data_IF_872232097927
#
_entry.id   IF_872232097927
#
_cell.length_a   1.000
_cell.length_b   1.000
_cell.length_c   1.000
_cell.angle_alpha   90.00
_cell.angle_beta   90.00
_cell.angle_gamma   90.00
#
_symmetry.space_group_name_H-M   'P 1'
#
loop_
_entity.id
_entity.type
_entity.pdbx_description
1 polymer ?
#
# COMPACT_ATOMS: atom_id res chain seq x y z
N UNK A 1 -25.01 12.09 -8.60
CA UNK A 1 -23.80 11.81 -8.66
C UNK A 1 -23.57 10.02 -7.65
N UNK A 2 -23.61 8.55 -8.53
CA UNK A 2 -23.59 7.42 -7.71
C UNK A 2 -22.15 7.61 -6.71
N UNK A 3 -22.03 7.87 -5.96
CA UNK A 3 -20.74 7.39 -5.22
C UNK A 3 -19.51 6.46 -5.57
N UNK A 4 -18.63 6.53 -6.15
CA UNK A 4 -18.03 5.95 -6.77
C UNK A 4 -16.92 5.46 -5.64
N UNK A 5 -17.13 4.00 -5.63
CA UNK A 5 -16.46 3.63 -4.03
C UNK A 5 -14.61 3.60 -5.04
N UNK A 6 -13.60 4.32 -4.44
CA UNK A 6 -12.39 4.63 -5.07
C UNK A 6 -11.43 2.97 -4.45
N UNK A 7 -10.32 2.87 -4.68
CA UNK A 7 -9.84 1.83 -3.67
C UNK A 7 -8.99 2.34 -3.11
N UNK A 8 -8.48 3.87 -2.73
CA UNK A 8 -8.20 4.34 -1.94
C UNK A 8 -8.64 4.61 -0.95
N UNK A 9 -10.36 4.17 -0.27
CA UNK A 9 -11.25 3.94 0.72
C UNK A 9 -10.60 2.98 1.44
N UNK A 10 -10.13 1.68 1.26
CA UNK A 10 -9.08 1.06 1.94
C UNK A 10 -7.85 1.14 2.61
N UNK A 11 -7.27 2.61 2.22
CA UNK A 11 -6.27 3.18 3.20
C UNK A 11 -6.87 3.69 4.13
N UNK A 12 -8.31 4.20 4.13
CA UNK A 12 -8.26 5.42 4.82
C UNK A 12 -8.10 5.29 6.48
N UNK A 13 -8.13 4.09 7.03
CA UNK A 13 -7.35 3.69 8.25
C UNK A 13 -6.35 3.06 8.03
N UNK A 14 -4.80 3.42 9.27
CA UNK A 14 -4.21 3.33 9.13
C UNK A 14 -4.19 1.62 9.99
N UNK A 15 -3.71 0.52 9.29
CA UNK A 15 -2.58 0.00 10.30
C UNK A 15 -2.20 0.63 11.86
N UNK A 16 -2.72 -0.20 12.66
CA UNK A 16 -1.81 -0.17 13.97
C UNK A 16 -0.41 -0.12 14.29
N UNK A 17 -0.06 -1.19 13.66
CA UNK A 17 1.72 -1.56 13.47
C UNK A 17 2.11 -1.37 12.06
N UNK A 18 3.61 -1.27 12.11
CA UNK A 18 4.33 -0.91 10.88
C UNK A 18 5.37 -1.85 11.14
N UNK A 19 5.92 -2.25 10.02
CA UNK A 19 7.53 -2.93 9.88
C UNK A 19 8.35 -2.19 10.16
N UNK A 20 8.37 -0.75 9.24
CA UNK A 20 9.63 -0.16 9.11
C UNK A 20 8.68 1.42 8.90
N UNK A 21 9.51 2.64 9.18
CA UNK A 21 9.38 4.15 8.98
C UNK A 21 8.63 4.14 8.04
N UNK A 22 9.42 3.76 6.50
CA UNK A 22 8.91 4.09 5.40
C UNK A 22 7.77 3.79 5.02
N UNK A 23 7.05 2.73 5.60
CA UNK A 23 5.51 1.74 5.66
C UNK A 23 4.53 2.62 5.47
N UNK A 24 4.38 3.54 6.14
CA UNK A 24 3.18 4.50 6.76
C UNK A 24 3.29 5.93 5.90
N UNK A 25 4.63 6.13 4.77
CA UNK A 25 4.40 6.77 4.21
C UNK A 25 4.36 6.37 2.47
N UNK A 26 4.46 5.35 2.31
CA UNK A 26 3.94 4.06 1.31
C UNK A 26 2.24 4.68 1.27
N UNK A 27 2.11 3.51 2.69
CA UNK A 27 0.45 3.60 2.54
C UNK A 27 -0.18 4.94 2.15
N UNK A 28 0.04 5.62 2.32
CA UNK A 28 -0.25 7.22 2.37
C UNK A 28 -0.13 7.63 0.99
N UNK A 29 0.98 7.13 0.06
CA UNK A 29 1.36 7.59 -1.36
C UNK A 29 0.33 7.07 -2.03
N UNK A 30 0.28 5.53 -1.81
CA UNK A 30 -0.74 4.40 -2.07
C UNK A 30 -1.91 4.94 -2.26
N UNK A 31 -2.28 5.52 -1.19
CA UNK A 31 -3.91 5.61 -0.80
C UNK A 31 -4.16 7.41 -1.99
N UNK A 32 -3.23 8.17 -1.98
CA UNK A 32 -3.29 9.08 -3.21
C UNK A 32 -3.32 8.78 -4.26
N UNK A 33 -1.92 8.04 -4.47
CA UNK A 33 -2.25 7.21 -6.08
C UNK A 33 -3.20 6.73 -6.66
N UNK A 34 -3.97 6.50 -5.94
CA UNK A 34 -5.18 5.35 -6.14
C UNK A 34 -6.39 6.35 -5.52
N UNK A 35 -6.54 7.41 -5.19
CA UNK A 35 -7.65 8.08 -5.30
C UNK A 35 -8.69 8.20 -6.04
N UNK A 36 -8.03 8.14 -7.40
CA UNK A 36 -9.55 7.99 -8.57
C UNK A 36 -9.70 6.75 -9.31
N UNK A 37 -8.60 5.79 -8.81
CA UNK A 37 -9.11 4.26 -9.40
C UNK A 37 -10.35 3.46 -9.42
N UNK A 38 -11.26 3.52 -9.76
CA UNK A 38 -12.57 2.98 -9.71
C UNK A 38 -12.45 1.24 -8.74
N UNK A 39 -13.65 0.63 -7.75
CA UNK A 39 -13.32 -0.12 -7.43
C UNK A 39 -13.11 -1.33 -8.23
N UNK A 40 -12.38 -2.10 -7.94
CA UNK A 40 -12.02 -3.47 -8.72
C UNK A 40 -13.54 -4.43 -8.93
N UNK A 41 -13.62 -5.00 -9.88
CA UNK A 41 -14.91 -6.53 -9.88
C UNK A 41 -14.50 -7.43 -9.08
N UNK A 42 -12.82 -7.78 -9.22
CA UNK A 42 -12.38 -9.24 -8.22
C UNK A 42 -11.43 -9.02 -7.44
N UNK A 43 -10.76 -9.82 -6.91
CA UNK A 43 -10.03 -9.67 -5.71
C UNK A 43 -8.55 -10.00 -6.63
N UNK A 44 -8.21 -10.69 -7.92
CA UNK A 44 -7.23 -10.63 -9.00
C UNK A 44 -7.10 -8.97 -8.93
N UNK A 45 -8.01 -8.23 -9.46
CA UNK A 45 -7.57 -6.69 -9.84
C UNK A 45 -7.70 -5.89 -8.81
N UNK A 46 -7.80 -6.24 -7.42
CA UNK A 46 -6.98 -5.39 -6.37
C UNK A 46 -6.11 -5.70 -6.02
N UNK A 47 -5.66 -7.01 -6.11
CA UNK A 47 -3.94 -7.38 -5.97
C UNK A 47 -3.31 -6.98 -7.02
N UNK A 48 -3.71 -7.03 -7.98
CA UNK A 48 -2.34 -6.31 -9.37
C UNK A 48 -2.98 -4.73 -8.94
N UNK A 49 -3.80 -3.86 -8.60
CA UNK A 49 -3.30 -2.23 -8.28
C UNK A 49 -3.07 -2.27 -7.51
N UNK A 50 -2.94 -3.13 -6.25
CA UNK A 50 -1.90 -3.14 -5.06
C UNK A 50 -0.37 -2.99 -5.54
N UNK A 51 -0.26 -4.25 -5.76
CA UNK A 51 1.48 -4.29 -6.12
C UNK A 51 1.82 -3.81 -6.79
N UNK A 52 0.63 -3.33 -8.47
CA UNK A 52 1.10 -2.26 -9.68
C UNK A 52 1.59 -0.42 -8.47
N UNK A 53 0.49 -0.53 -8.02
CA UNK A 53 1.07 0.98 -7.04
C UNK A 53 2.29 1.23 -6.44
N UNK A 54 2.44 -0.15 -5.40
CA UNK A 54 3.45 -0.58 -4.92
C UNK A 54 4.55 -0.08 -5.73
N UNK A 55 4.85 -1.19 -6.09
CA UNK A 55 6.47 -1.12 -7.66
C UNK A 55 6.47 0.11 -7.93
N UNK A 56 5.37 0.87 -8.81
CA UNK A 56 5.62 2.47 -9.34
C UNK A 56 5.93 3.30 -8.19
N UNK A 57 5.51 3.16 -6.65
CA UNK A 57 5.86 4.19 -6.25
C UNK A 57 7.33 3.65 -5.25
N UNK A 58 7.34 2.30 -5.12
CA UNK A 58 9.08 1.91 -4.62
C UNK A 58 9.96 2.19 -5.93
N UNK A 59 9.69 2.11 -6.70
CA UNK A 59 11.01 1.49 -7.99
C UNK A 59 11.20 0.18 -7.45
N UNK A 60 10.93 -1.08 -6.67
CA UNK A 60 11.29 -1.97 -6.34
C UNK A 60 10.27 -2.88 -6.68
N UNK A 61 10.71 -4.78 -7.06
CA UNK A 61 9.54 -5.31 -7.14
C UNK A 61 8.85 -6.17 -6.21
N UNK A 62 7.90 -6.76 -6.20
CA UNK A 62 6.58 -6.84 -5.20
C UNK A 62 7.33 -8.25 -5.04
N UNK A 63 8.16 -8.87 -5.62
CA UNK A 63 8.93 -10.18 -5.06
C UNK A 63 9.75 -9.67 -4.43
N UNK A 64 10.39 -8.83 -4.08
CA UNK A 64 11.62 -8.61 -3.54
C UNK A 64 11.50 -9.12 -1.69
N UNK A 65 12.66 -9.80 -1.14
CA UNK A 65 12.62 -10.27 0.08
C UNK A 65 13.21 -8.80 1.07
N UNK A 66 12.80 -9.42 2.54
CA UNK A 66 13.10 -8.79 3.55
C UNK A 66 12.97 -7.30 3.67
N UNK A 67 13.88 -6.25 3.63
CA UNK A 67 13.45 -5.31 3.14
C UNK A 67 13.98 -3.78 2.57
N UNK A 68 13.65 -2.86 2.18
CA UNK A 68 14.77 -2.05 1.14
C UNK A 68 14.25 -0.46 1.58
N UNK A 69 15.10 0.51 0.93
CA UNK A 69 15.29 1.89 1.64
C UNK A 69 14.84 2.44 0.29
N UNK A 70 13.37 3.23 0.44
CA UNK A 70 12.93 4.56 -0.76
C UNK A 70 13.91 5.68 -0.27
N UNK A 71 14.15 6.61 -0.74
CA UNK A 71 14.88 7.99 -0.28
C UNK A 71 13.87 8.82 -0.39
N UNK A 72 12.49 8.94 -1.25
CA UNK A 72 11.28 9.54 -1.51
C UNK A 72 10.34 9.41 0.15
N UNK A 73 10.74 8.38 0.58
CA UNK A 73 10.15 7.98 1.87
C UNK A 73 10.68 8.64 3.27
N UNK A 74 12.09 8.70 2.86
CA UNK A 74 13.00 9.20 3.94
C UNK A 74 12.69 10.65 4.44
N UNK A 75 11.83 10.92 5.55
CA UNK A 75 11.81 12.17 5.95
C UNK A 75 12.67 12.74 7.03
N UNK A 76 13.98 12.41 7.20
CA UNK A 76 15.09 12.37 8.09
C UNK A 76 15.03 11.19 9.92
N UNK A 77 16.30 11.18 9.94
CA UNK A 77 16.67 9.85 11.26
C UNK A 77 17.39 8.76 10.16
N UNK A 78 17.79 7.79 10.99
CA UNK A 78 18.22 6.32 10.42
C UNK A 78 16.80 6.06 10.54
N UNK A 79 16.86 5.03 9.67
CA UNK A 79 15.85 3.98 8.60
C UNK A 79 14.25 4.77 8.68
N UNK A 80 14.02 6.36 8.04
CA UNK A 80 13.23 7.01 7.99
C UNK A 80 12.29 6.34 6.07
N UNK A 81 13.39 5.77 5.39
CA UNK A 81 12.72 5.33 4.05
C UNK A 81 12.55 3.87 3.81
N UNK A 82 12.81 2.78 5.22
CA UNK A 82 12.72 1.53 5.21
C UNK A 82 11.72 1.09 4.81
N UNK A 83 11.33 0.13 3.84
CA UNK A 83 9.87 -0.74 3.59
C UNK A 83 10.31 -1.87 3.83
N UNK A 84 9.03 -2.84 4.50
CA UNK A 84 9.65 -3.80 4.70
C UNK A 84 8.57 -4.82 4.21
N UNK A 85 8.99 -5.67 3.61
CA UNK A 85 8.17 -6.60 2.61
C UNK A 85 7.84 -7.57 3.57
N UNK A 86 7.80 -8.01 4.86
CA UNK A 86 7.14 -9.17 5.58
C UNK A 86 6.08 -8.00 5.99
N UNK A 87 5.64 -7.03 6.52
CA UNK A 87 4.82 -6.07 6.37
C UNK A 87 3.83 -5.94 5.61
N UNK A 88 4.15 -5.89 4.33
CA UNK A 88 3.16 -6.14 3.23
C UNK A 88 2.80 -7.05 2.54
N UNK A 89 3.29 -8.32 2.68
CA UNK A 89 3.12 -9.74 1.94
C UNK A 89 1.60 -10.00 3.16
N UNK A 90 2.36 -10.06 4.78
CA UNK A 90 1.71 -10.69 5.84
C UNK A 90 0.54 -9.89 6.52
N UNK A 91 0.15 -8.64 6.64
CA UNK A 91 -0.51 -7.29 6.92
C UNK A 91 -1.16 -6.54 5.89
N UNK A 92 -0.29 -5.83 4.79
CA UNK A 92 -0.66 -5.36 4.70
C UNK A 92 -1.80 -5.14 2.88
N UNK A 93 -1.27 -6.43 2.44
CA UNK A 93 -2.28 -6.52 1.33
C UNK A 93 -3.21 -7.55 2.08
N UNK A 94 -3.30 -8.28 2.62
CA UNK A 94 -4.07 -9.18 3.48
C UNK A 94 -5.57 -8.46 4.52
N UNK A 95 -4.85 -7.10 5.01
CA UNK A 95 -5.84 -6.32 5.36
C UNK A 95 -6.50 -5.17 4.17
N UNK A 96 -5.61 -5.10 3.15
CA UNK A 96 -6.80 -4.64 2.05
C UNK A 96 -7.58 -5.30 1.52
N UNK A 97 -7.27 -6.78 0.99
CA UNK A 97 -8.59 -7.84 1.00
C UNK A 97 -9.52 -8.06 1.90
N UNK A 98 -8.89 -7.98 2.93
CA UNK A 98 -10.10 -7.98 4.00
C UNK A 98 -11.46 -6.56 3.96
N UNK A 99 -10.34 -5.52 3.69
CA UNK A 99 -11.31 -4.15 3.92
C UNK A 99 -12.21 -4.50 2.56
N UNK A 100 -11.55 -4.76 1.06
CA UNK A 100 -12.38 -4.57 0.06
C UNK A 100 -13.67 -6.08 0.30
N UNK A 101 -13.61 -7.49 0.35
CA UNK A 101 -14.57 -8.00 0.69
C UNK A 101 -15.90 -7.62 1.71
N UNK A 102 -15.39 -6.93 2.34
CA UNK A 102 -16.67 -6.57 3.51
C UNK A 102 -17.19 -5.00 3.21
N UNK A 103 -16.74 -4.48 1.91
CA UNK A 103 -17.02 -2.90 1.61
C UNK A 103 -18.70 -3.00 0.46
#
# INVERSE_FOLDING_TARGET
MRGERSVARLFAEEPLSWGLRGDPYLWRAMAAHLAHTPWPATAQQLEALIVEAFEQLTGSAWSSAGHFFVEAFAHGGMSSGGISMVFWHEHGLPLLRARWAQA
#
